data_IF_209622467076
#
_entry.id   IF_209622467076
#
_cell.length_a   1.000
_cell.length_b   1.000
_cell.length_c   1.000
_cell.angle_alpha   90.00
_cell.angle_beta   90.00
_cell.angle_gamma   90.00
#
_symmetry.space_group_name_H-M   'P 1'
#
loop_
_entity.id
_entity.type
_entity.pdbx_description
1 polymer ?
#
# COMPACT_ATOMS: atom_id res chain seq x y z
N UNK A 1 -27.72 2.02 -45.66
CA UNK A 1 -29.15 2.70 -44.68
C UNK A 1 -28.47 3.48 -43.92
N UNK A 2 -28.60 4.59 -43.59
CA UNK A 2 -28.38 5.52 -42.39
C UNK A 2 -28.89 5.27 -41.51
N UNK A 3 -28.65 5.26 -40.30
CA UNK A 3 -28.96 5.38 -39.29
C UNK A 3 -28.41 6.61 -38.32
N UNK A 4 -29.10 8.34 -37.93
CA UNK A 4 -28.72 8.67 -37.29
C UNK A 4 -29.00 8.24 -35.70
N UNK A 5 -28.98 8.61 -34.74
CA UNK A 5 -29.36 9.10 -33.39
C UNK A 5 -28.53 9.77 -32.09
N UNK A 6 -28.23 10.76 -31.87
CA UNK A 6 -28.86 11.63 -31.12
C UNK A 6 -28.45 11.80 -29.98
N UNK A 7 -27.94 12.78 -29.33
CA UNK A 7 -27.36 13.06 -28.00
C UNK A 7 -28.55 13.64 -27.13
N UNK A 8 -28.61 13.38 -25.92
CA UNK A 8 -28.99 13.94 -24.38
C UNK A 8 -28.09 14.16 -23.88
N UNK A 9 -27.08 15.37 -23.70
CA UNK A 9 -26.83 16.53 -22.95
C UNK A 9 -28.14 16.35 -21.71
N UNK A 10 -27.29 16.32 -20.52
CA UNK A 10 -27.90 16.78 -19.46
C UNK A 10 -27.11 17.20 -18.10
N UNK A 11 -27.34 18.32 -17.96
CA UNK A 11 -26.72 19.46 -17.42
C UNK A 11 -27.49 19.53 -15.54
N UNK A 12 -27.18 19.04 -14.97
CA UNK A 12 -27.36 19.68 -13.36
C UNK A 12 -25.99 19.79 -12.95
N UNK A 13 -26.01 21.21 -12.11
CA UNK A 13 -26.59 21.87 -11.09
C UNK A 13 -25.83 22.09 -9.69
N UNK A 14 -25.75 23.48 -10.13
CA UNK A 14 -25.10 24.33 -9.26
C UNK A 14 -25.19 24.50 -7.34
N UNK A 15 -24.78 23.95 -6.43
CA UNK A 15 -25.07 24.53 -5.34
C UNK A 15 -23.97 24.96 -4.53
N UNK A 16 -24.05 26.02 -4.31
CA UNK A 16 -22.82 26.88 -3.14
C UNK A 16 -23.64 27.03 -1.71
N UNK A 17 -22.84 26.47 -0.94
CA UNK A 17 -22.71 26.63 0.85
C UNK A 17 -21.44 27.10 0.99
N UNK A 18 -21.27 27.88 1.53
CA UNK A 18 -20.17 28.62 2.73
C UNK A 18 -20.61 28.11 4.26
N UNK A 19 -19.97 27.91 4.68
CA UNK A 19 -19.86 27.75 6.09
C UNK A 19 -18.76 28.31 6.27
N UNK A 20 -18.19 29.47 6.66
CA UNK A 20 -17.21 30.28 7.14
C UNK A 20 -17.67 30.23 8.66
N UNK A 21 -16.47 29.53 9.76
CA UNK A 21 -17.27 29.57 11.19
C UNK A 21 -15.86 30.04 11.60
N UNK A 22 -15.64 31.12 11.79
CA UNK A 22 -15.10 32.13 12.98
C UNK A 22 -15.11 32.12 14.58
N UNK A 23 -14.63 31.08 15.01
CA UNK A 23 -14.98 30.89 16.59
C UNK A 23 -13.54 30.56 17.32
N UNK A 24 -13.24 32.31 18.14
CA UNK A 24 -12.56 31.47 19.25
C UNK A 24 -10.43 32.17 18.80
N UNK A 25 -10.43 32.71 19.41
CA UNK A 25 -8.64 33.80 19.75
C UNK A 25 -8.92 32.76 21.16
N UNK A 26 -8.09 32.17 21.96
CA UNK A 26 -7.94 31.99 23.09
C UNK A 26 -6.53 31.89 23.40
N UNK A 27 -5.99 33.15 24.07
CA UNK A 27 -4.82 33.38 24.87
C UNK A 27 -4.47 32.60 25.94
N UNK A 28 -3.79 31.87 25.92
CA UNK A 28 -2.94 31.38 27.38
C UNK A 28 -1.45 31.24 26.97
N UNK A 29 -0.98 31.66 27.62
CA UNK A 29 -0.16 31.97 28.55
C UNK A 29 1.23 30.47 28.22
N UNK A 30 2.41 31.31 27.76
CA UNK A 30 3.78 31.01 27.99
C UNK A 30 4.34 30.62 29.53
N UNK A 31 4.57 28.87 29.53
CA UNK A 31 4.59 28.75 30.67
C UNK A 31 6.33 27.84 30.23
N UNK A 32 7.36 28.55 30.30
CA UNK A 32 8.70 27.66 30.72
C UNK A 32 8.59 26.19 31.44
N UNK A 33 9.12 25.53 31.16
CA UNK A 33 9.15 24.72 31.98
C UNK A 33 11.06 23.74 31.24
N UNK A 34 11.75 24.52 31.65
CA UNK A 34 13.18 23.83 31.84
C UNK A 34 13.44 22.26 32.42
N UNK A 35 12.96 21.14 31.63
CA UNK A 35 13.52 20.04 32.20
C UNK A 35 14.66 19.83 32.18
N UNK A 36 16.01 20.22 33.16
CA UNK A 36 17.08 19.75 32.95
C UNK A 36 16.62 18.46 33.83
N UNK A 37 16.87 17.16 32.81
CA UNK A 37 17.07 15.83 34.05
C UNK A 37 18.15 15.26 33.69
N UNK A 38 19.28 16.13 33.81
CA UNK A 38 20.66 14.95 33.95
C UNK A 38 20.05 13.71 34.99
N UNK A 39 20.65 12.71 34.70
CA UNK A 39 20.46 11.60 35.51
C UNK A 39 21.03 10.71 34.64
N UNK A 40 22.12 9.95 34.30
CA UNK A 40 23.13 9.15 33.80
C UNK A 40 23.21 8.48 34.90
N UNK A 41 21.93 7.19 34.76
CA UNK A 41 21.63 6.39 35.12
C UNK A 41 22.38 4.59 34.27
N UNK A 42 23.66 4.52 34.87
CA UNK A 42 24.55 3.26 34.56
C UNK A 42 22.96 1.68 34.79
N UNK A 43 22.54 1.69 33.48
CA UNK A 43 22.23 0.39 33.15
C UNK A 43 23.22 -0.55 33.17
N UNK A 44 23.31 -1.55 34.42
CA UNK A 44 24.22 -2.50 34.14
C UNK A 44 23.45 -3.83 33.82
N UNK A 45 24.27 -3.77 32.25
CA UNK A 45 23.59 -4.96 31.42
C UNK A 45 24.39 -6.21 32.01
N UNK A 46 22.92 -6.92 32.96
CA UNK A 46 23.43 -7.96 33.52
C UNK A 46 23.29 -8.94 32.40
N UNK A 47 24.79 -9.31 32.19
CA UNK A 47 25.14 -10.59 30.83
C UNK A 47 24.39 -11.60 31.40
N UNK A 48 23.50 -11.96 31.08
CA UNK A 48 22.84 -13.21 30.99
C UNK A 48 23.69 -14.39 29.83
N UNK A 49 24.54 -14.92 30.39
CA UNK A 49 25.07 -15.60 29.20
C UNK A 49 24.16 -17.39 29.54
N UNK A 50 23.87 -17.75 28.48
CA UNK A 50 23.70 -19.43 28.36
C UNK A 50 22.22 -20.47 28.33
N UNK A 51 21.53 -20.11 27.28
CA UNK A 51 20.92 -21.12 26.44
C UNK A 51 21.07 -21.28 25.04
N UNK A 52 22.33 -22.10 25.18
CA UNK A 52 22.22 -23.11 23.83
C UNK A 52 21.33 -23.18 22.85
N UNK A 53 22.01 -22.73 22.34
CA UNK A 53 21.34 -22.66 20.30
C UNK A 53 21.28 -24.76 20.43
N UNK A 54 20.68 -25.62 20.37
CA UNK A 54 21.20 -26.78 20.00
C UNK A 54 20.02 -26.76 19.06
N UNK A 55 20.62 -27.11 17.84
CA UNK A 55 19.73 -27.25 16.32
C UNK A 55 19.55 -25.98 15.35
N UNK A 56 21.16 -24.93 15.07
CA UNK A 56 20.99 -24.52 13.94
C UNK A 56 20.11 -25.27 12.71
N UNK A 57 19.40 -25.31 12.58
CA UNK A 57 18.55 -25.58 11.65
C UNK A 57 18.57 -24.10 10.84
N UNK A 58 19.62 -24.55 9.72
CA UNK A 58 19.71 -23.04 8.85
C UNK A 58 18.64 -22.89 8.23
N UNK A 59 18.27 -22.08 9.05
CA UNK A 59 16.70 -21.14 8.00
C UNK A 59 16.95 -20.36 7.05
N UNK A 60 17.63 -21.07 5.75
CA UNK A 60 17.31 -20.07 4.53
C UNK A 60 16.21 -19.15 4.50
N UNK A 61 16.61 -18.13 4.83
CA UNK A 61 15.85 -17.24 4.82
C UNK A 61 15.56 -16.84 2.86
N UNK A 62 14.55 -17.89 2.52
CA UNK A 62 13.95 -17.97 1.49
C UNK A 62 13.83 -16.36 0.90
N UNK A 63 14.56 -16.04 -0.04
CA UNK A 63 14.69 -15.09 -0.64
C UNK A 63 12.80 -14.74 -0.99
N UNK A 64 12.25 -13.53 -0.72
CA UNK A 64 11.28 -12.99 -1.94
C UNK A 64 10.66 -13.38 -2.74
N UNK A 65 11.89 -13.54 -3.59
CA UNK A 65 11.96 -14.42 -4.58
C UNK A 65 11.18 -15.99 -4.72
N UNK A 66 12.38 -16.46 -3.54
CA UNK A 66 11.62 -18.17 -3.59
C UNK A 66 10.37 -18.15 -3.29
N UNK A 67 10.00 -17.58 -2.60
CA UNK A 67 8.11 -17.79 -1.75
C UNK A 67 7.27 -16.89 -3.48
N UNK A 68 7.52 -15.91 -4.09
CA UNK A 68 7.17 -16.05 -5.12
C UNK A 68 6.78 -16.91 -6.43
N UNK A 69 8.59 -17.79 -6.81
CA UNK A 69 8.05 -18.92 -6.87
C UNK A 69 7.56 -20.32 -6.78
N UNK A 70 7.28 -19.97 -5.50
CA UNK A 70 6.66 -21.18 -5.00
C UNK A 70 5.02 -21.00 -4.81
N UNK A 71 4.63 -19.72 -5.55
CA UNK A 71 2.71 -19.26 -5.83
C UNK A 71 2.49 -19.09 -7.37
N UNK A 72 3.16 -20.19 -8.18
CA UNK A 72 3.04 -20.00 -9.23
C UNK A 72 2.02 -20.03 -10.08
N UNK A 73 1.03 -21.21 -9.54
CA UNK A 73 -0.31 -21.44 -9.85
C UNK A 73 -1.10 -20.15 -9.40
N UNK A 74 -1.26 -19.38 -8.35
CA UNK A 74 -1.90 -19.11 -7.18
C UNK A 74 -2.94 -17.85 -8.49
N UNK A 75 -3.61 -17.34 -7.74
CA UNK A 75 -4.07 -16.32 -8.91
C UNK A 75 -3.67 -14.74 -8.38
N UNK A 76 -3.34 -13.87 -9.55
CA UNK A 76 -2.71 -12.80 -9.64
C UNK A 76 -3.58 -11.47 -9.81
N UNK A 77 -3.53 -10.60 -9.12
CA UNK A 77 -4.20 -9.41 -9.61
C UNK A 77 -3.48 -8.31 -9.52
N UNK A 78 -2.83 -7.35 -10.37
CA UNK A 78 -2.66 -6.25 -11.20
C UNK A 78 -3.31 -5.05 -9.51
N UNK A 79 -2.17 -4.39 -8.77
CA UNK A 79 -2.44 -3.62 -7.99
C UNK A 79 -2.22 -2.34 -8.22
N UNK A 80 -2.37 -1.15 -8.46
CA UNK A 80 -2.15 0.43 -8.53
C UNK A 80 -2.27 1.38 -7.06
N UNK A 81 -1.71 2.22 -7.27
CA UNK A 81 -2.10 3.27 -6.34
C UNK A 81 -2.58 4.69 -6.65
N UNK A 82 -2.75 5.02 -5.96
CA UNK A 82 -4.00 6.49 -6.70
C UNK A 82 -3.80 7.50 -5.65
N UNK A 83 -3.24 8.94 -5.80
CA UNK A 83 -2.92 9.55 -5.08
C UNK A 83 -4.25 10.74 -4.69
N UNK A 84 -4.43 11.20 -3.22
CA UNK A 84 -5.90 11.22 -2.77
C UNK A 84 -5.75 12.72 -3.63
N UNK A 85 -6.88 13.15 -4.20
CA UNK A 85 -7.10 13.99 -5.14
C UNK A 85 -7.25 14.26 -6.25
N UNK A 86 -6.88 12.65 -7.57
CA UNK A 86 -6.80 12.69 -8.19
C UNK A 86 -7.76 11.39 -8.74
N UNK A 87 -8.22 11.15 -9.33
CA UNK A 87 -8.69 10.04 -10.25
C UNK A 87 -8.04 9.43 -11.40
N UNK A 88 -6.51 8.68 -11.13
CA UNK A 88 -5.76 8.76 -11.98
C UNK A 88 -5.44 7.18 -11.18
N UNK A 89 -5.04 6.31 -11.65
CA UNK A 89 -4.50 5.13 -11.13
C UNK A 89 -3.22 4.74 -11.89
N UNK A 90 -2.04 4.45 -11.03
CA UNK A 90 -1.17 4.18 -11.52
C UNK A 90 -0.88 2.73 -11.17
N UNK A 91 -0.21 1.99 -12.24
CA UNK A 91 -0.07 0.34 -12.00
C UNK A 91 1.53 0.42 -11.53
N UNK A 92 1.28 -0.10 -10.61
CA UNK A 92 2.56 -0.82 -9.47
C UNK A 92 3.25 -1.74 -9.70
N UNK A 93 2.21 -3.42 -9.54
CA UNK A 93 2.98 -4.68 -9.68
C UNK A 93 1.61 -5.78 -9.99
N UNK A 94 2.00 -6.58 -9.52
CA UNK A 94 0.82 -7.85 -9.33
C UNK A 94 1.37 -8.19 -7.60
N UNK A 95 0.39 -8.53 -7.57
CA UNK A 95 -0.03 -9.13 -5.76
C UNK A 95 -0.15 -10.85 -5.71
N UNK A 96 0.11 -11.71 -5.26
CA UNK A 96 -0.38 -13.30 -5.58
C UNK A 96 -0.90 -13.51 -4.15
N UNK A 97 -1.58 -14.72 -3.86
CA UNK A 97 -2.02 -14.85 -3.11
C UNK A 97 -2.28 -16.37 -2.89
N UNK A 98 -2.31 -17.38 -2.26
CA UNK A 98 -2.71 -18.46 -2.26
C UNK A 98 -4.50 -18.70 -2.60
N UNK A 99 -4.82 -18.21 -2.06
CA UNK A 99 -6.31 -18.16 -2.25
C UNK A 99 -6.84 -16.92 -2.61
N UNK A 100 -7.95 -16.44 -3.20
CA UNK A 100 -8.30 -15.53 -3.95
C UNK A 100 -8.97 -14.72 -2.61
N UNK A 101 -9.85 -15.07 -1.49
CA UNK A 101 -10.46 -14.42 -0.59
C UNK A 101 -8.89 -13.81 -0.07
N UNK A 102 -7.56 -14.08 0.15
CA UNK A 102 -6.76 -13.60 0.76
C UNK A 102 -6.04 -12.73 0.11
N UNK A 103 -6.26 -12.33 -1.14
CA UNK A 103 -6.21 -11.24 -1.86
C UNK A 103 -6.02 -10.24 -1.65
N UNK A 104 -7.32 -8.78 -1.03
CA UNK A 104 -7.67 -8.14 -0.37
C UNK A 104 -6.51 -7.77 0.55
N UNK A 105 -6.47 -8.68 1.75
CA UNK A 105 -5.81 -8.47 2.78
C UNK A 105 -4.29 -8.91 2.29
N UNK A 106 -3.56 -9.46 1.25
CA UNK A 106 -2.56 -9.27 0.76
C UNK A 106 -2.12 -7.95 0.67
N UNK A 107 -2.97 -7.42 -0.55
CA UNK A 107 -2.19 -6.16 -0.79
C UNK A 107 -2.34 -4.67 0.67
N UNK A 108 -3.68 -5.04 1.68
CA UNK A 108 -3.27 -4.05 2.56
C UNK A 108 -1.94 -4.75 3.40
N UNK A 109 -1.33 -5.67 3.50
CA UNK A 109 -0.35 -6.17 4.40
C UNK A 109 1.03 -5.82 3.46
N UNK A 110 0.67 -5.93 2.02
CA UNK A 110 1.96 -5.24 1.45
C UNK A 110 1.87 -3.52 0.86
N UNK A 111 1.18 -3.14 1.42
CA UNK A 111 0.78 -2.10 0.91
C UNK A 111 2.68 -0.95 1.68
N UNK A 112 2.96 -1.71 2.35
CA UNK A 112 4.23 -0.40 2.35
C UNK A 112 5.12 -0.70 1.13
N UNK A 113 5.40 -2.23 0.77
CA UNK A 113 6.49 -2.48 -0.65
C UNK A 113 5.34 -1.57 -1.89
N UNK A 114 4.12 -1.93 -1.97
CA UNK A 114 3.37 -1.01 -2.74
C UNK A 114 3.87 0.17 -3.20
N UNK A 115 3.88 0.63 -1.89
CA UNK A 115 4.03 2.21 -1.27
C UNK A 115 5.61 2.34 -2.57
N UNK A 116 6.22 1.66 -1.82
CA UNK A 116 7.91 1.87 -1.81
C UNK A 116 7.92 2.13 -3.20
N UNK A 117 7.83 0.93 -3.99
CA UNK A 117 7.57 0.88 -5.57
C UNK A 117 7.08 1.90 -6.58
N UNK A 118 6.08 2.35 -6.31
CA UNK A 118 5.38 3.40 -6.83
C UNK A 118 6.02 4.47 -6.68
N UNK A 119 6.74 5.15 -5.30
CA UNK A 119 7.73 6.07 -5.25
C UNK A 119 9.13 6.07 -6.34
N UNK A 120 9.66 4.99 -6.37
CA UNK A 120 10.23 4.64 -7.74
C UNK A 120 9.97 4.84 -8.89
N UNK A 121 8.86 4.41 -9.36
CA UNK A 121 8.45 4.16 -10.54
C UNK A 121 8.17 5.43 -11.15
N UNK A 122 7.21 6.53 -10.18
CA UNK A 122 6.45 7.29 -10.57
C UNK A 122 7.32 8.93 -9.64
N UNK A 123 8.57 9.13 -9.05
CA UNK A 123 9.05 9.95 -8.70
C UNK A 123 8.65 11.60 -8.31
N UNK A 124 8.24 11.94 -9.54
CA UNK A 124 7.96 13.43 -10.11
C UNK A 124 6.26 13.28 -9.67
N UNK A 125 5.62 12.27 -9.84
CA UNK A 125 4.09 12.18 -9.39
C UNK A 125 3.62 11.96 -8.31
N UNK A 126 4.45 10.94 -7.59
CA UNK A 126 3.93 10.67 -5.92
C UNK A 126 5.23 11.35 -5.01
N UNK A 127 4.98 12.32 -4.24
CA UNK A 127 6.00 12.41 -3.17
C UNK A 127 5.88 11.69 -2.21
N UNK A 128 7.11 11.72 -0.93
CA UNK A 128 6.88 10.97 -0.05
C UNK A 128 5.85 11.40 0.72
N UNK A 129 5.43 12.66 0.99
CA UNK A 129 4.26 12.92 2.11
C UNK A 129 2.94 13.11 1.23
N UNK A 130 2.83 12.17 0.28
CA UNK A 130 1.32 12.42 -0.67
C UNK A 130 0.17 11.61 -0.17
N UNK A 131 -0.55 11.31 0.37
CA UNK A 131 -1.84 10.43 0.86
C UNK A 131 -2.03 9.53 -0.53
N UNK A 132 -2.03 8.28 -0.16
CA UNK A 132 -2.35 7.21 -1.46
C UNK A 132 -3.43 6.32 -0.89
N UNK A 133 -4.03 6.30 -2.08
CA UNK A 133 -4.96 4.95 -1.91
C UNK A 133 -4.23 3.93 -2.99
N UNK A 134 -4.90 2.38 -2.08
CA UNK A 134 -4.39 1.21 -2.64
C UNK A 134 -5.25 0.94 -3.65
N UNK A 135 -5.47 0.35 -4.51
CA UNK A 135 -6.50 -0.68 -5.48
C UNK A 135 -5.82 -2.30 -5.92
N UNK A 136 -7.07 -2.49 -6.19
CA UNK A 136 -7.06 -3.82 -7.33
C UNK A 136 -7.61 -3.41 -8.77
N UNK A 137 -6.98 -4.16 -9.41
CA UNK A 137 -7.81 -4.02 -10.94
C UNK A 137 -8.76 -5.28 -11.22
N UNK A 138 -10.05 -5.65 -11.02
CA UNK A 138 -11.16 -6.58 -11.14
C UNK A 138 -11.14 -6.25 -13.06
N UNK A 139 -11.01 -7.41 -13.38
CA UNK A 139 -11.07 -7.70 -14.97
C UNK A 139 -12.71 -8.85 -15.29
N UNK A 140 -13.70 -8.18 -15.42
CA UNK A 140 -14.53 -9.30 -15.24
C UNK A 140 -14.69 -9.84 -16.81
N UNK A 141 -15.09 -11.54 -16.82
CA UNK A 141 -15.08 -12.24 -17.69
C UNK A 141 -15.67 -11.81 -18.72
N UNK A 142 -14.67 -11.47 -20.20
CA UNK A 142 -14.91 -11.14 -21.17
C UNK A 142 -14.65 -9.66 -21.67
N UNK A 143 -14.75 -8.55 -20.65
CA UNK A 143 -14.07 -7.62 -20.82
C UNK A 143 -12.44 -7.42 -21.42
N UNK A 144 -12.25 -6.94 -21.85
CA UNK A 144 -10.52 -6.01 -22.10
C UNK A 144 -10.16 -5.02 -20.95
N UNK A 145 -11.34 -4.49 -20.45
CA UNK A 145 -10.95 -2.68 -19.52
C UNK A 145 -11.64 -4.26 -18.21
N UNK A 146 -10.72 -3.29 -17.30
CA UNK A 146 -10.60 -3.93 -15.97
C UNK A 146 -11.13 -2.16 -15.38
N UNK A 147 -11.84 -2.59 -14.50
CA UNK A 147 -11.89 -1.68 -13.15
C UNK A 147 -11.13 -1.53 -12.44
N UNK A 148 -11.17 -0.25 -11.81
CA UNK A 148 -10.20 -0.23 -10.24
C UNK A 148 -11.12 -0.39 -9.01
N UNK A 149 -10.81 -1.57 -7.95
CA UNK A 149 -11.68 -1.32 -7.15
C UNK A 149 -10.86 -0.96 -6.08
N UNK A 150 -10.97 0.19 -5.34
CA UNK A 150 -10.46 0.81 -3.90
C UNK A 150 -10.65 0.00 -3.22
N UNK A 151 -8.96 -0.54 -2.27
CA UNK A 151 -9.08 -1.95 -1.03
C UNK A 151 -8.93 -0.84 0.20
N UNK A 152 -9.77 -0.87 1.15
CA UNK A 152 -9.82 -0.33 2.64
C UNK A 152 -8.75 -0.83 3.38
N UNK A 153 -8.16 -0.38 4.55
CA UNK A 153 -7.24 -0.95 5.40
C UNK A 153 -8.07 -1.52 6.48
N UNK A 154 -9.33 -1.74 6.91
CA UNK A 154 -10.49 -2.57 7.21
C UNK A 154 -10.73 -3.61 6.56
N UNK A 155 -10.71 -4.25 5.36
CA UNK A 155 -11.11 -5.02 4.60
C UNK A 155 -9.70 -6.16 5.29
N UNK A 156 -8.62 -6.14 5.85
CA UNK A 156 -7.58 -7.41 5.69
C UNK A 156 -8.23 -8.10 7.63
N UNK A 157 -9.78 -7.85 7.54
CA UNK A 157 -9.55 -8.53 9.15
C UNK A 157 -10.35 -9.91 9.31
N UNK A 158 -10.74 -10.16 7.99
CA UNK A 158 -11.74 -11.68 7.66
C UNK A 158 -11.12 -13.05 7.58
N UNK A 159 -9.67 -12.64 7.11
CA UNK A 159 -8.62 -14.09 6.78
C UNK A 159 -7.22 -13.93 7.32
N UNK A 160 -7.03 -14.68 8.52
CA UNK A 160 -5.35 -14.75 8.73
C UNK A 160 -4.52 -15.12 7.61
N UNK A 161 -3.86 -14.30 6.96
CA UNK A 161 -2.53 -15.26 6.05
C UNK A 161 -1.49 -15.10 6.41
N UNK A 162 -0.54 -15.67 6.21
CA UNK A 162 0.84 -16.04 6.57
C UNK A 162 1.56 -15.17 5.65
N UNK A 163 3.24 -14.65 5.71
CA UNK A 163 3.50 -13.33 4.55
C UNK A 163 4.73 -14.59 4.08
N UNK A 164 4.12 -16.00 4.15
CA UNK A 164 4.74 -17.05 2.92
C UNK A 164 3.59 -16.97 1.95
N UNK A 165 2.69 -17.27 2.39
CA UNK A 165 1.49 -17.00 1.25
C UNK A 165 0.79 -15.92 0.45
N UNK A 166 1.57 -14.91 0.35
CA UNK A 166 1.75 -13.86 -0.35
C UNK A 166 2.73 -13.37 -0.76
N UNK A 167 2.82 -12.55 -1.56
CA UNK A 167 4.04 -12.17 -3.29
C UNK A 167 3.58 -10.94 -3.68
N UNK A 168 4.45 -10.07 -4.04
CA UNK A 168 4.06 -9.21 -4.56
C UNK A 168 5.65 -8.84 -5.76
N UNK A 169 5.08 -8.71 -6.92
CA UNK A 169 5.69 -8.55 -8.00
C UNK A 169 5.68 -7.41 -8.84
N UNK A 170 6.76 -6.07 -8.21
CA UNK A 170 6.45 -4.94 -9.17
C UNK A 170 6.79 -4.81 -10.55
N UNK A 171 5.98 -3.86 -11.33
CA UNK A 171 6.21 -3.86 -12.97
C UNK A 171 7.78 -3.60 -13.02
N UNK A 172 8.48 -3.33 -13.98
CA UNK A 172 9.83 -3.07 -13.96
C UNK A 172 9.63 -1.59 -14.67
N UNK A 173 10.02 -1.04 -14.13
CA UNK A 173 10.15 0.78 -14.51
C UNK A 173 10.58 0.97 -16.14
N UNK A 174 10.20 1.87 -16.91
CA UNK A 174 10.94 2.21 -18.22
C UNK A 174 12.63 2.47 -17.80
N UNK A 175 12.87 3.51 -16.82
CA UNK A 175 13.85 3.62 -16.40
C UNK A 175 15.08 2.16 -15.80
N UNK A 176 14.48 0.64 -16.17
CA UNK A 176 15.08 -0.51 -15.17
C UNK A 176 14.98 -1.65 -16.07
N UNK A 177 15.67 -1.78 -16.90
CA UNK A 177 15.71 -3.28 -17.23
C UNK A 177 16.15 -4.27 -16.51
N UNK A 178 16.21 -4.03 -15.18
CA UNK A 178 16.36 -4.73 -14.18
C UNK A 178 15.39 -4.61 -13.49
N UNK A 179 14.96 -6.36 -13.49
CA UNK A 179 14.44 -6.69 -12.45
C UNK A 179 14.50 -6.46 -11.06
N UNK A 180 13.67 -5.50 -10.07
CA UNK A 180 13.51 -5.30 -8.78
C UNK A 180 12.92 -5.68 -7.92
N UNK A 181 13.12 -7.02 -7.11
CA UNK A 181 12.58 -7.37 -5.62
C UNK A 181 12.91 -6.57 -4.86
N UNK A 182 12.01 -6.13 -4.35
CA UNK A 182 11.95 -5.32 -2.85
C UNK A 182 12.38 -6.02 -1.86
N UNK A 183 13.25 -5.87 -0.84
CA UNK A 183 14.03 -7.12 0.76
C UNK A 183 13.47 -6.22 2.00
#
# INVERSE_FOLDING_TARGET
MKSQSQSCLSSFGTRVSSKLGDIAKGNHATRSAAFLFASIGRIRCERRQNERWNGSGFVETQTTVGRYLALKEAPNVTVGVQIQDTDDWFPVGFVKAKDAAALETAVVRQRALIAEHANRLFPLQISANTKLSWGMMMIPEGSNEGTWETVHSKAGTRVYVSDKDIGFEGVPGWASELYYVLR
#
